data_IF_359566606553
#
_entry.id   IF_359566606553
#
_cell.length_a   1.000
_cell.length_b   1.000
_cell.length_c   1.000
_cell.angle_alpha   90.00
_cell.angle_beta   90.00
_cell.angle_gamma   90.00
#
_symmetry.space_group_name_H-M   'P 1'
#
loop_
_entity.id
_entity.type
_entity.pdbx_description
1 polymer ?
#
# COMPACT_ATOMS: atom_id res chain seq x y z
N UNK A 1 -1.00 26.94 -5.90
CA UNK A 1 0.01 25.91 -6.69
C UNK A 1 -0.35 25.30 -5.27
N UNK A 2 0.02 25.26 -4.45
CA UNK A 2 -0.06 24.59 -2.92
C UNK A 2 -1.11 24.14 -2.63
N UNK A 3 -2.48 24.49 -3.53
CA UNK A 3 -3.78 24.05 -3.12
C UNK A 3 -4.12 22.95 -3.60
N UNK A 4 -3.89 22.63 -4.95
CA UNK A 4 -4.03 21.98 -6.01
C UNK A 4 -3.38 20.71 -5.64
N UNK A 5 -1.99 21.31 -4.91
CA UNK A 5 -1.06 19.88 -4.91
C UNK A 5 -1.70 19.78 -3.41
N UNK A 6 -2.04 19.98 -2.34
CA UNK A 6 -3.05 19.53 -1.12
C UNK A 6 -3.81 18.25 -1.53
N UNK A 7 -4.64 18.76 -2.34
CA UNK A 7 -5.39 16.65 -2.97
C UNK A 7 -5.43 16.08 -3.53
N UNK A 8 -3.82 16.16 -4.53
CA UNK A 8 -2.91 15.71 -4.93
C UNK A 8 -2.45 14.72 -4.02
N UNK A 9 -1.73 15.26 -3.48
CA UNK A 9 -0.56 14.56 -2.08
C UNK A 9 -1.82 14.13 -0.95
N UNK A 10 -3.02 14.25 -0.78
CA UNK A 10 -4.10 13.66 0.23
C UNK A 10 -4.13 11.91 -0.05
N UNK A 11 -4.15 12.06 -2.00
CA UNK A 11 -4.54 10.97 -2.72
C UNK A 11 -3.45 10.08 -2.49
N UNK A 12 -2.48 10.51 -2.69
CA UNK A 12 -1.15 10.04 -2.92
C UNK A 12 -0.58 9.65 -1.56
N UNK A 13 -0.91 9.97 -0.15
CA UNK A 13 -0.93 9.21 1.13
C UNK A 13 -1.44 8.43 1.44
N UNK A 14 -2.62 8.51 0.93
CA UNK A 14 -3.90 7.33 1.17
C UNK A 14 -3.20 6.29 0.17
N UNK A 15 -2.80 6.10 -1.27
CA UNK A 15 -2.29 5.58 -1.63
C UNK A 15 -0.86 4.52 -1.11
N UNK A 16 -0.14 5.62 -0.66
CA UNK A 16 1.04 4.91 0.03
C UNK A 16 0.89 3.90 1.10
N UNK A 17 -0.25 4.58 2.03
CA UNK A 17 -0.66 3.44 2.95
C UNK A 17 -1.52 2.21 2.79
N UNK A 18 -2.02 2.48 1.32
CA UNK A 18 -2.61 0.96 1.04
C UNK A 18 -1.56 0.43 0.59
N UNK A 19 -0.16 0.85 -0.39
CA UNK A 19 0.57 -0.08 -0.74
C UNK A 19 1.31 -0.54 0.51
N UNK A 20 1.61 0.00 1.51
CA UNK A 20 2.40 -0.62 2.62
C UNK A 20 1.83 -1.62 3.46
N UNK A 21 0.04 -1.44 3.67
CA UNK A 21 -0.35 -2.41 4.00
C UNK A 21 -0.34 -3.48 3.13
N UNK A 22 -0.46 -3.39 1.56
CA UNK A 22 -0.33 -5.17 0.84
C UNK A 22 0.68 -5.37 1.02
N UNK A 23 2.07 -4.66 1.35
CA UNK A 23 3.22 -5.34 1.32
C UNK A 23 3.84 -6.19 2.85
N UNK A 24 2.79 -5.13 3.93
CA UNK A 24 2.86 -6.08 4.77
C UNK A 24 2.09 -7.30 5.18
N UNK A 25 1.02 -7.30 4.82
CA UNK A 25 0.43 -8.58 4.45
C UNK A 25 1.12 -9.63 3.86
N UNK A 26 1.97 -9.59 2.29
CA UNK A 26 2.74 -10.19 1.49
C UNK A 26 3.74 -10.73 2.00
N UNK A 27 4.43 -9.96 2.85
CA UNK A 27 6.07 -10.18 3.67
C UNK A 27 6.02 -10.46 5.16
N UNK A 28 4.88 -10.23 5.96
CA UNK A 28 4.69 -10.61 6.96
C UNK A 28 3.76 -11.50 7.05
N UNK A 29 3.64 -12.40 8.54
CA UNK A 29 2.89 -13.15 9.12
C UNK A 29 1.31 -12.17 9.95
N UNK A 30 1.69 -11.16 10.25
CA UNK A 30 1.25 -10.69 11.47
C UNK A 30 -0.30 -10.51 10.81
N UNK A 31 -1.18 -10.56 11.71
CA UNK A 31 -2.40 -10.21 11.55
C UNK A 31 -2.66 -9.27 11.11
N UNK A 32 -4.24 -9.12 10.08
CA UNK A 32 -4.58 -7.57 9.51
C UNK A 32 -4.69 -6.83 10.62
N UNK A 33 -5.09 -6.98 12.06
CA UNK A 33 -5.19 -6.34 12.88
C UNK A 33 -3.93 -5.14 13.27
N UNK A 34 -3.02 -6.01 13.74
CA UNK A 34 -1.43 -5.81 13.90
C UNK A 34 -1.19 -4.70 12.91
N UNK A 35 -1.56 -5.30 11.21
CA UNK A 35 -0.64 -4.36 10.34
C UNK A 35 -1.36 -2.77 10.89
N UNK A 36 -2.61 -2.97 10.58
CA UNK A 36 -3.53 -2.04 10.96
C UNK A 36 -3.32 -1.18 11.99
N UNK A 37 -2.89 -1.34 13.21
CA UNK A 37 -2.30 -0.63 14.08
C UNK A 37 -1.10 0.20 13.65
N UNK A 38 -0.22 -0.85 13.22
CA UNK A 38 1.13 0.05 12.51
C UNK A 38 0.83 1.33 11.81
N UNK A 39 -0.70 1.28 10.78
CA UNK A 39 -0.77 2.08 9.66
C UNK A 39 -1.62 3.19 10.12
N UNK A 40 -1.67 3.45 10.98
CA UNK A 40 -2.20 4.23 11.82
C UNK A 40 -3.45 4.02 12.77
N UNK A 41 -3.91 2.64 13.23
CA UNK A 41 -5.16 2.09 14.10
C UNK A 41 -6.17 1.93 13.24
N UNK A 42 -5.66 1.46 12.16
CA UNK A 42 -7.15 1.23 11.11
C UNK A 42 -7.25 -0.23 11.27
N UNK A 43 -8.67 -0.42 11.65
CA UNK A 43 -8.51 -1.99 11.80
C UNK A 43 -8.85 -3.13 10.70
N UNK A 44 -9.15 -4.11 10.57
CA UNK A 44 -8.44 -5.01 9.76
C UNK A 44 -9.33 -5.23 8.70
N UNK A 45 -10.86 -4.62 8.91
CA UNK A 45 -11.58 -4.27 7.58
C UNK A 45 -10.64 -3.19 6.92
N UNK A 46 -10.05 -2.13 7.32
CA UNK A 46 -9.75 -1.42 6.33
C UNK A 46 -8.42 -1.59 5.76
N UNK A 47 -7.80 -2.50 6.47
CA UNK A 47 -6.32 -3.35 6.00
C UNK A 47 -6.69 -4.57 5.04
N UNK A 48 -7.86 -4.83 4.99
CA UNK A 48 -8.10 -6.22 3.61
C UNK A 48 -8.58 -5.18 2.65
N UNK A 49 -9.74 -4.08 2.74
CA UNK A 49 -9.85 -3.50 2.00
C UNK A 49 -8.75 -2.70 1.21
N UNK A 50 -8.10 -2.70 1.60
CA UNK A 50 -6.40 -1.80 1.31
C UNK A 50 -5.98 -2.18 0.11
N UNK A 51 -5.83 -4.06 0.98
CA UNK A 51 -4.73 -5.29 -0.11
C UNK A 51 -5.76 -5.51 -1.28
N UNK A 52 -6.90 -5.23 -1.03
CA UNK A 52 -7.96 -5.99 -2.02
C UNK A 52 -7.66 -5.02 -3.15
N UNK A 53 -7.72 -3.37 -2.63
CA UNK A 53 -7.76 -2.30 -3.85
C UNK A 53 -6.06 -2.44 -4.77
N UNK A 54 -5.59 -2.61 -4.24
CA UNK A 54 -4.06 -2.80 -4.58
C UNK A 54 -4.09 -4.02 -5.43
N UNK A 55 -4.16 -4.77 -5.01
CA UNK A 55 -4.16 -6.03 -5.96
C UNK A 55 -4.97 -5.57 -7.39
N UNK A 56 -6.34 -5.34 -6.99
CA UNK A 56 -6.95 -5.38 -8.35
C UNK A 56 -6.69 -4.31 -9.38
N UNK A 57 -6.08 -3.21 -8.60
CA UNK A 57 -5.47 -1.94 -9.48
C UNK A 57 -4.18 -2.74 -10.19
N UNK A 58 -3.33 -3.37 -9.53
CA UNK A 58 -2.28 -4.29 -10.43
C UNK A 58 -2.56 -4.79 -11.23
N UNK A 59 -3.37 -5.55 -11.34
CA UNK A 59 -4.17 -6.19 -12.29
C UNK A 59 -4.42 -5.45 -13.29
N UNK A 60 -5.12 -4.23 -13.48
CA UNK A 60 -5.81 -3.46 -14.17
C UNK A 60 -5.32 -2.43 -14.59
N UNK A 61 -4.56 -1.78 -13.81
CA UNK A 61 -3.22 -0.18 -13.82
C UNK A 61 -2.35 -0.60 -14.44
N UNK A 62 -1.71 -0.20 -15.46
CA UNK A 62 -0.43 -0.92 -15.81
C UNK A 62 1.18 -0.21 -15.25
N UNK A 63 0.41 1.32 -14.79
CA UNK A 63 1.16 2.01 -13.99
C UNK A 63 1.49 1.60 -12.33
N UNK A 64 0.51 1.35 -11.61
CA UNK A 64 0.24 0.82 -10.65
C UNK A 64 1.35 -0.73 -10.66
N UNK A 65 0.88 -1.40 -11.68
CA UNK A 65 1.25 -3.20 -11.50
C UNK A 65 3.13 -2.62 -11.95
N UNK A 66 3.34 -1.85 -12.53
CA UNK A 66 5.09 -1.26 -12.48
C UNK A 66 5.31 -0.90 -11.06
N UNK A 67 4.79 0.11 -11.06
CA UNK A 67 5.14 0.52 -9.80
C UNK A 67 5.31 -0.60 -8.26
N UNK A 68 4.25 -1.48 -8.09
CA UNK A 68 4.33 -2.65 -7.21
C UNK A 68 5.59 -3.12 -7.73
N UNK A 69 5.79 -3.38 -8.78
CA UNK A 69 6.81 -4.55 -9.22
C UNK A 69 7.75 -3.99 -8.73
N UNK A 70 8.42 -2.93 -9.37
CA UNK A 70 9.48 -1.75 -8.75
C UNK A 70 10.10 -2.24 -6.69
N UNK A 71 8.74 -1.86 -6.45
CA UNK A 71 8.84 -1.88 -4.91
C UNK A 71 9.28 -3.27 -4.24
N UNK A 72 8.61 -3.81 -5.08
CA UNK A 72 8.84 -5.17 -4.86
C UNK A 72 10.46 -5.58 -5.22
N UNK A 73 10.85 -5.41 -6.46
CA UNK A 73 12.29 -6.07 -6.58
C UNK A 73 12.90 -5.07 -5.09
N UNK A 74 12.77 -3.83 -4.88
CA UNK A 74 13.60 -3.09 -3.78
C UNK A 74 13.86 -3.79 -2.92
N UNK A 75 12.62 -4.52 -2.48
CA UNK A 75 12.06 -5.05 -1.16
C UNK A 75 13.28 -6.36 -0.70
N UNK A 76 13.42 -7.21 -2.25
CA UNK A 76 13.57 -8.28 -2.30
C UNK A 76 15.41 -7.90 -2.23
N UNK A 77 15.90 -7.39 -2.65
CA UNK A 77 17.23 -6.64 -2.77
C UNK A 77 17.73 -6.22 -1.48
N UNK A 78 16.66 -5.22 -0.91
CA UNK A 78 17.54 -4.76 0.82
C UNK A 78 16.83 -5.94 1.62
N UNK A 79 16.53 -6.93 1.57
CA UNK A 79 16.35 -8.01 2.39
C UNK A 79 18.15 -9.09 2.47
N UNK A 80 18.74 -8.96 1.25
CA UNK A 80 19.70 -9.40 1.37
C UNK A 80 21.03 -8.59 2.08
#
# INVERSE_FOLDING_TARGET
MESINAKTRKREIVQVRQISMYFAKKYTHLPLSVIGAYCGNKDHATVLHACRTIRNLSETDKKMKQYITDIDKKMKIGNI
#
